data_IF_753191802006
#
_entry.id   IF_753191802006
#
_cell.length_a   1.000
_cell.length_b   1.000
_cell.length_c   1.000
_cell.angle_alpha   90.00
_cell.angle_beta   90.00
_cell.angle_gamma   90.00
#
_symmetry.space_group_name_H-M   'P 1'
#
loop_
_entity.id
_entity.type
_entity.pdbx_description
1 polymer ?
#
# COMPACT_ATOMS: atom_id res chain seq x y z
N UNK A 1 0.98 -12.05 -3.93
CA UNK A 1 0.16 -10.92 -3.45
C UNK A 1 -0.11 -10.38 -4.64
N UNK A 2 -0.97 -9.77 -4.58
CA UNK A 2 -1.96 -8.91 -6.35
C UNK A 2 -1.61 -7.79 -5.84
N UNK A 3 -0.79 -7.21 -6.37
CA UNK A 3 -0.63 -5.58 -6.47
C UNK A 3 -1.50 -5.06 -7.67
N UNK A 4 -2.02 -3.73 -7.77
CA UNK A 4 -2.42 -2.95 -8.63
C UNK A 4 -2.52 -1.39 -8.70
N UNK A 5 -2.65 -0.63 -9.83
CA UNK A 5 -2.32 0.87 -9.78
C UNK A 5 -3.74 1.44 -9.65
N UNK A 6 -3.87 2.13 -8.86
CA UNK A 6 -5.10 3.02 -8.75
C UNK A 6 -5.01 4.61 -8.87
N UNK A 7 -5.16 4.90 -10.22
CA UNK A 7 -4.82 6.52 -9.84
C UNK A 7 -6.08 7.12 -9.59
N UNK A 8 -5.55 8.73 -8.35
CA UNK A 8 -6.19 9.61 -7.34
C UNK A 8 -5.76 10.50 -8.05
N UNK A 9 -6.93 11.45 -7.54
CA UNK A 9 -6.67 12.74 -7.19
C UNK A 9 -6.38 13.25 -6.42
N UNK A 10 -5.10 14.29 -5.83
CA UNK A 10 -4.94 14.68 -4.81
C UNK A 10 -5.19 16.23 -4.72
N UNK A 11 -5.97 16.48 -3.82
CA UNK A 11 -6.06 18.25 -4.19
C UNK A 11 -4.92 18.87 -3.03
N UNK A 12 -4.25 20.02 -4.30
CA UNK A 12 -3.45 20.83 -3.42
C UNK A 12 -3.65 22.07 -3.39
N UNK A 13 -4.87 22.02 -3.53
CA UNK A 13 -5.25 23.90 -3.23
C UNK A 13 -7.02 23.98 -3.25
N UNK A 14 -7.54 24.90 -3.22
CA UNK A 14 -8.80 24.80 -3.66
C UNK A 14 -9.87 24.22 -4.33
N UNK A 15 -8.84 24.41 -5.70
CA UNK A 15 -9.55 24.30 -6.73
C UNK A 15 -8.15 23.19 -7.68
N UNK A 16 -7.74 23.55 -7.57
CA UNK A 16 -6.59 22.44 -8.02
C UNK A 16 -6.45 20.52 -7.22
N UNK A 17 -6.12 20.07 -8.36
CA UNK A 17 -5.81 18.88 -8.01
C UNK A 17 -4.88 18.06 -9.07
N UNK A 18 -3.88 16.74 -8.38
CA UNK A 18 -2.53 16.45 -9.27
C UNK A 18 -2.82 15.07 -9.16
N UNK A 19 -2.70 14.20 -10.47
CA UNK A 19 -2.95 13.18 -10.19
C UNK A 19 -1.87 12.59 -9.80
N UNK A 20 -1.87 11.49 -9.17
CA UNK A 20 -1.20 10.73 -8.24
C UNK A 20 -2.11 9.17 -8.61
N UNK A 21 -0.57 7.81 -8.12
CA UNK A 21 -0.47 6.52 -8.47
C UNK A 21 -0.59 5.89 -7.14
N UNK A 22 -1.60 5.12 -6.80
CA UNK A 22 -1.71 4.67 -5.53
C UNK A 22 -1.43 3.10 -5.95
N UNK A 23 -0.45 2.36 -5.16
CA UNK A 23 -0.25 0.84 -5.48
C UNK A 23 -0.64 0.27 -4.18
N UNK A 24 -2.58 -0.24 -4.49
CA UNK A 24 -2.85 -0.90 -3.40
C UNK A 24 -2.40 -2.64 -3.52
N UNK A 25 -2.39 -3.71 -2.73
CA UNK A 25 -2.46 -4.76 -2.47
C UNK A 25 -3.89 -5.45 -1.74
N UNK A 26 -4.47 -6.39 -2.68
CA UNK A 26 -5.53 -6.78 -2.38
C UNK A 26 -5.82 -8.08 -1.61
N UNK A 27 -4.30 -8.63 -1.34
CA UNK A 27 -4.71 -9.99 -0.35
C UNK A 27 -3.54 -9.17 0.74
N UNK A 28 -3.31 -8.59 1.42
CA UNK A 28 -2.04 -7.92 2.53
C UNK A 28 -2.63 -9.08 3.55
N UNK A 29 -2.12 -9.80 4.14
CA UNK A 29 -1.99 -10.76 4.85
C UNK A 29 -1.39 -10.21 6.22
N UNK A 30 -2.77 -9.44 7.15
CA UNK A 30 -2.43 -9.33 8.52
C UNK A 30 -2.68 -10.33 9.51
N UNK A 31 -1.62 -10.41 10.37
CA UNK A 31 -1.13 -11.55 11.42
C UNK A 31 -1.31 -11.16 12.32
N UNK A 32 -2.61 -11.51 13.42
CA UNK A 32 -3.31 -10.98 14.54
C UNK A 32 -2.93 -12.00 15.84
N UNK A 33 -2.98 -11.66 17.03
CA UNK A 33 -2.75 -12.43 18.20
C UNK A 33 -3.01 -13.73 18.00
N UNK A 34 -4.43 -13.77 17.17
CA UNK A 34 -4.77 -15.10 17.62
C UNK A 34 -5.34 -15.53 16.03
N UNK A 35 -5.22 -15.05 15.09
CA UNK A 35 -5.68 -15.19 13.69
C UNK A 35 -5.32 -14.35 12.67
N UNK A 36 -5.32 -15.16 11.70
CA UNK A 36 -4.83 -14.30 9.95
C UNK A 36 -5.89 -13.98 9.61
N UNK A 37 -5.85 -12.66 9.26
CA UNK A 37 -6.81 -12.77 7.89
C UNK A 37 -6.19 -11.46 6.83
N UNK A 38 -6.53 -11.68 5.66
CA UNK A 38 -6.19 -11.05 4.28
C UNK A 38 -7.10 -9.79 4.33
N UNK A 39 -6.56 -8.48 3.84
CA UNK A 39 -7.45 -7.18 3.80
C UNK A 39 -6.56 -6.30 2.66
N UNK A 40 -7.43 -5.71 2.20
CA UNK A 40 -6.74 -4.64 0.86
C UNK A 40 -6.13 -3.36 1.94
N UNK A 41 -5.08 -3.41 1.49
CA UNK A 41 -4.04 -2.25 1.96
C UNK A 41 -3.32 -1.42 1.21
N UNK A 42 -3.41 -0.25 1.67
CA UNK A 42 -2.35 0.66 0.73
C UNK A 42 -1.22 0.73 0.61
N UNK A 43 0.08 0.32 -0.18
CA UNK A 43 1.30 0.13 -0.18
C UNK A 43 2.01 1.63 -0.05
N UNK A 44 1.66 2.36 -1.49
CA UNK A 44 2.45 3.27 -1.07
C UNK A 44 1.29 4.60 -2.45
N UNK A 45 1.96 5.56 -2.68
CA UNK A 45 1.58 6.66 -3.52
C UNK A 45 2.78 7.00 -4.11
N UNK A 46 2.24 7.23 -4.94
CA UNK A 46 3.85 7.55 -6.09
C UNK A 46 3.37 8.59 -7.27
N UNK A 47 4.18 9.80 -7.14
CA UNK A 47 3.65 11.06 -8.15
C UNK A 47 3.56 10.27 -9.81
N UNK A 48 4.40 9.69 -10.11
CA UNK A 48 4.64 9.28 -11.45
C UNK A 48 4.02 7.22 -11.77
N UNK A 49 3.02 7.44 -12.81
CA UNK A 49 2.50 6.21 -13.33
C UNK A 49 3.42 5.24 -13.68
N UNK A 50 4.90 5.74 -13.88
CA UNK A 50 5.60 4.73 -14.40
C UNK A 50 6.67 3.60 -12.97
N UNK A 51 6.50 4.76 -12.06
CA UNK A 51 7.02 4.34 -10.50
C UNK A 51 6.24 3.17 -10.21
N UNK A 52 4.70 3.70 -10.28
CA UNK A 52 4.02 2.84 -9.54
C UNK A 52 3.83 1.65 -10.10
N UNK A 53 3.86 1.77 -11.42
CA UNK A 53 3.68 0.18 -12.24
C UNK A 53 4.67 -0.53 -12.10
N UNK A 54 5.96 0.04 -12.03
CA UNK A 54 7.00 -0.82 -11.53
C UNK A 54 6.93 -1.47 -10.00
N UNK A 55 6.32 -0.34 -9.14
CA UNK A 55 6.31 -1.10 -8.17
C UNK A 55 5.25 -1.84 -7.98
N UNK A 56 4.15 -2.16 -8.61
CA UNK A 56 3.21 -2.82 -8.47
C UNK A 56 3.85 -4.15 -9.25
N UNK A 57 4.11 -3.98 -10.16
CA UNK A 57 4.64 -5.17 -10.90
C UNK A 57 5.93 -6.27 -10.24
N UNK A 58 6.53 -5.44 -9.29
CA UNK A 58 7.31 -6.11 -8.67
C UNK A 58 6.68 -6.62 -7.15
N UNK A 59 5.85 -6.19 -6.95
CA UNK A 59 4.95 -7.03 -6.06
C UNK A 59 4.73 -8.15 -6.30
N UNK A 60 4.07 -7.95 -7.71
CA UNK A 60 3.47 -9.14 -7.78
C UNK A 60 4.38 -10.06 -8.17
N UNK A 61 5.30 -10.21 -8.59
CA UNK A 61 7.07 -10.79 -9.18
C UNK A 61 7.34 -11.71 -8.21
N UNK A 62 7.21 -11.02 -6.99
CA UNK A 62 7.90 -11.47 -5.71
C UNK A 62 8.85 -10.96 -5.21
N UNK A 63 9.33 -9.70 -6.11
CA UNK A 63 10.73 -8.55 -6.24
C UNK A 63 10.72 -7.89 -4.84
N UNK A 64 9.40 -7.44 -4.50
CA UNK A 64 9.27 -6.95 -3.48
C UNK A 64 8.45 -7.50 -2.48
N UNK A 65 8.69 -7.51 -1.11
CA UNK A 65 7.49 -7.95 -0.35
C UNK A 65 7.45 -6.79 0.36
N UNK A 66 6.01 -6.75 0.31
CA UNK A 66 5.34 -5.09 1.10
C UNK A 66 5.56 -5.85 2.76
N UNK A 67 5.79 -4.87 4.06
CA UNK A 67 5.78 -5.37 4.58
C UNK A 67 5.60 -4.04 5.60
N UNK A 68 4.11 -4.03 6.12
CA UNK A 68 3.27 -2.61 6.47
C UNK A 68 3.98 -2.95 7.63
N UNK A 69 4.69 -2.03 8.75
CA UNK A 69 5.33 -2.26 10.08
C UNK A 69 3.56 -1.45 11.08
N UNK A 70 3.24 -3.00 11.69
CA UNK A 70 1.78 -2.43 12.58
C UNK A 70 2.83 -2.08 13.76
N UNK A 71 2.56 -0.53 13.74
CA UNK A 71 3.01 -0.66 15.38
C UNK A 71 1.79 -1.27 16.39
N UNK A 72 2.52 -1.92 17.18
CA UNK A 72 1.22 -2.20 18.14
C UNK A 72 1.76 -1.49 19.18
N UNK A 73 0.98 -0.36 19.47
CA UNK A 73 0.91 0.75 20.70
C UNK A 73 1.27 -0.32 21.89
N UNK A 74 0.29 -1.33 21.89
CA UNK A 74 -0.10 -2.00 23.05
C UNK A 74 1.11 -2.27 23.96
N UNK A 75 2.21 -2.40 23.38
CA UNK A 75 3.27 -3.36 23.74
C UNK A 75 3.52 -2.61 25.17
N UNK A 76 3.43 -3.83 26.17
CA UNK A 76 3.61 -3.07 26.93
C UNK A 76 5.25 -2.97 27.51
N UNK A 77 5.69 -2.77 27.78
CA UNK A 77 6.48 -1.97 27.83
C UNK A 77 7.01 -2.89 29.29
N UNK A 78 6.62 -2.71 29.43
CA UNK A 78 7.26 -2.78 30.52
C UNK A 78 7.10 -2.92 31.02
#
# INVERSE_FOLDING_TARGET
MKAEVIKIDVPVGTDTAIPAYRVDIEDYQVIGYHESTTQKATYNVYEQEAVANYVANAINKGDIIPYMMEIDHTYPED
#
